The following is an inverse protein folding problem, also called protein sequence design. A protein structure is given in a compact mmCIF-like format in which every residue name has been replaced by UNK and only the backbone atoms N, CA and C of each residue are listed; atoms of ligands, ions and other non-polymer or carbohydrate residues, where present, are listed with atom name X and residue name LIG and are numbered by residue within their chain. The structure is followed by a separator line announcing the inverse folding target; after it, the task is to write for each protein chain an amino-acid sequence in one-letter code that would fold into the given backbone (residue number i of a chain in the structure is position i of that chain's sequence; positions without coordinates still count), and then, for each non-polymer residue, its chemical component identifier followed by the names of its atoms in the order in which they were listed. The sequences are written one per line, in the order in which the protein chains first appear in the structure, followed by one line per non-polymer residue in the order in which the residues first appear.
data_IF_281881958415
#
_entry.id   IF_281881958415
#
_cell.length_a   1.000
_cell.length_b   1.000
_cell.length_c   1.000
_cell.angle_alpha   90.00
_cell.angle_beta   90.00
_cell.angle_gamma   90.00
#
_symmetry.space_group_name_H-M   'P 1'
#
loop_
_entity.id
_entity.type
_entity.pdbx_description
1 polymer ?
#
# COMPACT_ATOMS: atom_id res chain seq x y z
N UNK A 1 3.61 12.84 -17.83
CA UNK A 1 2.32 12.88 -16.96
C UNK A 1 2.99 13.53 -15.75
N UNK A 2 2.77 14.61 -15.43
CA UNK A 2 3.27 15.10 -14.28
C UNK A 2 2.00 14.82 -12.65
N UNK A 3 2.92 13.39 -12.04
CA UNK A 3 1.78 13.10 -11.17
C UNK A 3 1.40 13.88 -9.87
N UNK A 4 0.44 14.63 -9.21
CA UNK A 4 0.46 14.82 -8.04
C UNK A 4 0.39 14.01 -7.39
N UNK A 5 0.96 14.48 -5.77
CA UNK A 5 0.84 13.32 -4.23
C UNK A 5 -0.15 13.12 -4.43
N UNK A 6 -1.65 13.08 -4.53
CA UNK A 6 -2.64 12.48 -4.68
C UNK A 6 -2.70 11.22 -6.17
N UNK A 7 -2.22 11.49 -7.44
CA UNK A 7 -1.82 10.74 -8.00
C UNK A 7 -0.79 9.48 -7.64
N UNK A 8 0.14 9.81 -7.38
CA UNK A 8 1.11 8.64 -6.85
C UNK A 8 0.57 7.71 -5.70
N UNK A 9 -0.01 8.75 -4.57
CA UNK A 9 -0.56 7.68 -3.28
C UNK A 9 -1.40 6.72 -3.81
N UNK A 10 -2.48 7.23 -4.66
CA UNK A 10 -3.42 5.99 -5.18
C UNK A 10 -2.62 4.99 -6.43
N UNK A 11 -2.01 5.82 -7.12
CA UNK A 11 -1.62 4.72 -7.79
C UNK A 11 -0.36 3.39 -6.84
N UNK A 12 0.10 3.91 -5.96
CA UNK A 12 0.90 3.25 -5.02
C UNK A 12 -0.09 2.09 -4.29
N UNK A 13 -1.38 2.81 -4.10
CA UNK A 13 -2.37 1.79 -3.20
C UNK A 13 -3.12 0.86 -3.87
N UNK A 14 -3.77 1.31 -5.16
CA UNK A 14 -4.00 0.70 -6.20
C UNK A 14 -3.04 -0.53 -7.01
N UNK A 15 -2.22 -0.51 -6.87
CA UNK A 15 -1.05 -1.39 -7.09
C UNK A 15 -0.94 -2.62 -6.12
N UNK A 16 -1.15 -1.94 -4.99
CA UNK A 16 -0.98 -3.01 -3.74
C UNK A 16 -2.59 -3.83 -3.43
N UNK A 17 -3.40 -2.97 -3.39
CA UNK A 17 -4.97 -3.18 -3.63
C UNK A 17 -5.39 -4.38 -4.53
N UNK A 18 -4.53 -4.45 -5.80
CA UNK A 18 -4.60 -5.10 -6.87
C UNK A 18 -3.75 -6.61 -7.36
N UNK A 19 -2.55 -6.00 -6.79
CA UNK A 19 -1.78 -7.06 -6.75
C UNK A 19 -1.56 -7.98 -5.84
N UNK A 20 -1.73 -7.85 -4.72
CA UNK A 20 -1.73 -8.38 -3.13
C UNK A 20 -2.67 -9.59 -3.51
N UNK A 21 -3.93 -9.29 -3.61
CA UNK A 21 -4.68 -10.56 -3.69
C UNK A 21 -4.52 -11.78 -4.42
N UNK A 22 -4.00 -11.14 -6.32
CA UNK A 22 -3.37 -12.26 -6.64
C UNK A 22 -2.01 -12.79 -6.56
N UNK A 23 -0.99 -12.02 -6.06
CA UNK A 23 -0.07 -12.83 -5.16
C UNK A 23 -0.78 -13.93 -4.47
N UNK A 24 -1.40 -13.20 -3.27
CA UNK A 24 -1.97 -14.76 -2.66
C UNK A 24 -2.67 -15.63 -2.56
N UNK A 25 -3.13 -15.43 -3.86
CA UNK A 25 -4.15 -16.31 -4.64
C UNK A 25 -3.03 -17.54 -5.34
N UNK A 26 -2.11 -16.86 -6.04
CA UNK A 26 -1.14 -17.64 -6.42
C UNK A 26 -0.09 -18.75 -5.36
N UNK A 27 0.55 -17.79 -4.68
CA UNK A 27 1.08 -18.46 -3.16
C UNK A 27 0.25 -19.81 -2.49
N UNK A 28 -0.99 -19.35 -2.20
CA UNK A 28 -2.25 -20.42 -1.69
C UNK A 28 -2.26 -21.60 -2.57
N UNK A 29 -2.27 -21.37 -4.13
CA UNK A 29 -2.56 -22.41 -4.82
C UNK A 29 -1.09 -23.27 -5.00
N UNK A 30 -0.03 -22.52 -5.50
CA UNK A 30 1.20 -23.45 -4.92
C UNK A 30 1.71 -24.18 -3.68
N UNK A 31 1.25 -23.55 -2.55
CA UNK A 31 1.62 -23.94 -1.43
C UNK A 31 0.87 -25.73 -0.77
N UNK A 32 -0.65 -25.45 -1.40
CA UNK A 32 -1.43 -26.19 -1.20
C UNK A 32 -1.68 -27.34 -2.38
N UNK A 33 -1.09 -27.18 -3.38
CA UNK A 33 -1.73 -27.79 -4.79
C UNK A 33 -2.64 -28.05 -4.58
N UNK A 34 -3.88 -26.96 -4.49
CA UNK A 34 -5.00 -26.87 -5.13
C UNK A 34 -5.44 -26.06 -6.11
N UNK A 35 -6.34 -25.71 -6.79
CA UNK A 35 -6.32 -24.55 -7.76
C UNK A 35 -6.87 -23.46 -6.95
N UNK A 36 -6.66 -22.05 -7.61
CA UNK A 36 -6.99 -20.93 -7.09
C UNK A 36 -8.47 -20.72 -6.88
N UNK A 37 -9.05 -20.60 -5.53
CA UNK A 37 -10.32 -20.11 -5.21
C UNK A 37 -10.76 -19.00 -5.95
N UNK A 38 -11.93 -19.18 -6.83
CA UNK A 38 -11.86 -17.48 -7.75
C UNK A 38 -12.82 -16.78 -6.51
N UNK A 39 -13.73 -17.34 -5.44
CA UNK A 39 -14.31 -16.07 -4.57
C UNK A 39 -13.02 -15.90 -4.15
N UNK A 40 -12.27 -16.10 -3.62
CA UNK A 40 -10.94 -15.27 -2.65
C UNK A 40 -10.68 -13.88 -3.04
N UNK A 41 -10.31 -14.28 -4.66
CA UNK A 41 -9.49 -12.25 -4.94
C UNK A 41 -10.62 -11.40 -5.16
N UNK A 42 -12.18 -11.63 -5.57
CA UNK A 42 -13.11 -10.72 -5.47
C UNK A 42 -13.09 -10.04 -3.94
N UNK A 43 -13.12 -11.27 -3.11
CA UNK A 43 -13.53 -11.11 -1.66
C UNK A 43 -12.21 -10.61 -1.20
N UNK A 44 -10.76 -10.66 -1.65
CA UNK A 44 -9.72 -10.04 -0.83
C UNK A 44 -10.35 -8.42 -1.22
N UNK A 45 -10.60 -8.04 -2.67
CA UNK A 45 -10.35 -6.93 -3.19
C UNK A 45 -11.38 -5.97 -2.68
N UNK A 46 -12.72 -6.46 -2.10
CA UNK A 46 -13.71 -5.63 -1.80
C UNK A 46 -13.18 -5.03 -0.25
N UNK A 47 -12.74 -6.43 0.52
CA UNK A 47 -12.34 -5.91 2.03
C UNK A 47 -11.20 -5.23 2.49
N UNK A 48 -10.25 -5.98 1.44
CA UNK A 48 -8.79 -5.24 1.53
C UNK A 48 -9.17 -3.95 0.98
N UNK A 49 -9.62 -3.72 -0.04
CA UNK A 49 -10.15 -2.22 -0.62
C UNK A 49 -10.48 -1.76 0.22
N UNK A 50 -11.68 -2.00 0.64
CA UNK A 50 -12.53 -0.95 1.40
C UNK A 50 -11.96 -0.57 2.92
N UNK A 51 -11.15 -1.81 3.53
CA UNK A 51 -10.67 -1.37 4.87
C UNK A 51 -9.30 -0.83 4.59
N UNK A 52 -9.05 -0.69 3.11
CA UNK A 52 -7.19 0.41 3.43
C UNK A 52 -7.79 1.62 3.11
N UNK A 53 -9.03 1.98 2.93
CA UNK A 53 -9.23 3.55 2.61
C UNK A 53 -8.41 4.06 3.77
N UNK A 54 -8.83 4.13 4.97
CA UNK A 54 -8.17 4.90 5.98
C UNK A 54 -6.83 4.87 6.06
N UNK A 55 -5.78 3.74 5.73
CA UNK A 55 -4.52 3.84 5.62
C UNK A 55 -4.40 4.54 4.04
N UNK A 56 -4.83 4.75 2.63
CA UNK A 56 -4.49 5.21 1.95
C UNK A 56 -4.52 7.23 2.10
N UNK A 57 -5.39 7.26 2.94
CA UNK A 57 -6.20 8.47 3.54
C UNK A 57 -4.54 9.12 4.45
N UNK A 58 -4.31 8.58 5.36
CA UNK A 58 -2.78 8.72 6.60
C UNK A 58 -1.56 8.12 5.74
N UNK A 59 -1.71 7.10 4.78
CA UNK A 59 -0.39 7.91 3.93
C UNK A 59 -0.21 8.99 2.83
N UNK A 60 -1.73 9.52 2.38
CA UNK A 60 -1.54 10.61 1.32
C UNK A 60 -1.00 11.66 1.86
N UNK A 61 -1.77 11.82 3.56
CA UNK A 61 -1.74 13.07 4.18
C UNK A 61 0.01 13.30 5.05
N UNK A 62 0.62 11.97 4.81
CA UNK A 62 1.78 11.76 5.72
C UNK A 62 2.88 12.17 4.21
N UNK A 63 2.62 11.53 2.88
CA UNK A 63 3.76 11.84 1.29
C UNK A 63 3.09 13.39 1.29
N UNK A 64 2.14 14.16 1.77
CA UNK A 64 2.51 15.23 1.49
C UNK A 64 3.00 15.91 2.26
N UNK A 65 3.00 15.32 3.46
CA UNK A 65 3.98 15.97 4.85
C UNK A 65 5.68 16.33 4.31
N UNK A 66 5.88 15.39 4.21
CA UNK A 66 7.23 14.74 4.00
C UNK A 66 7.90 14.88 3.01
N UNK A 67 6.98 15.59 1.80
CA UNK A 67 7.06 16.08 0.16
C UNK A 67 7.97 17.69 0.75
N UNK A 68 7.08 18.49 1.84
CA UNK A 68 7.04 19.51 2.05
C UNK A 68 8.19 19.63 2.54
N UNK A 69 8.44 18.86 3.95
CA UNK A 69 9.67 18.69 5.01
C UNK A 69 11.01 18.75 4.14
N UNK A 70 10.79 17.66 3.38
CA UNK A 70 12.41 17.12 2.90
C UNK A 70 12.45 17.59 1.41
N UNK A 71 14.03 17.86 1.09
CA UNK A 71 14.23 18.23 0.10
C UNK A 71 14.50 17.02 -0.82
N UNK A 72 15.27 15.74 -0.38
CA UNK A 72 15.12 14.61 -1.21
C UNK A 72 14.00 13.64 -1.42
N UNK A 73 13.68 13.08 -2.77
CA UNK A 73 12.98 12.23 -2.75
C UNK A 73 12.95 11.09 -2.33
N UNK A 74 14.36 10.66 -2.25
CA UNK A 74 14.89 9.36 -1.88
C UNK A 74 14.65 8.90 -0.36
N UNK A 75 14.64 9.94 0.62
CA UNK A 75 14.33 10.54 1.99
C UNK A 75 12.91 10.17 2.19
N UNK A 76 11.92 10.71 1.41
CA UNK A 76 10.37 10.77 1.16
C UNK A 76 10.16 9.34 1.05
N UNK A 77 11.15 8.73 -0.06
CA UNK A 77 10.34 7.31 -0.41
C UNK A 77 11.08 6.09 0.78
N UNK A 78 11.78 6.48 1.37
CA UNK A 78 12.01 6.00 2.76
C UNK A 78 11.43 5.67 4.09
N UNK A 79 11.04 7.03 4.26
CA UNK A 79 9.67 7.15 5.38
C UNK A 79 8.61 6.55 4.99
N UNK A 80 8.02 6.84 3.79
CA UNK A 80 6.88 6.00 3.46
C UNK A 80 7.11 4.50 2.97
N UNK A 81 8.08 4.39 3.15
CA UNK A 81 8.30 2.53 2.75
C UNK A 81 7.89 2.40 4.39
N UNK A 82 8.53 2.84 5.69
CA UNK A 82 8.27 2.11 6.34
C UNK A 82 6.72 2.79 7.53
N UNK A 83 6.20 4.09 7.10
CA UNK A 83 4.77 4.20 7.14
C UNK A 83 3.91 3.09 6.43
N UNK A 84 4.09 3.16 5.13
CA UNK A 84 3.56 2.21 4.16
C UNK A 84 3.36 0.94 5.16
N UNK A 85 4.79 -0.29 5.73
CA UNK A 85 4.75 -1.53 6.47
C UNK A 85 4.02 -1.09 7.86
N UNK A 86 3.82 -0.13 8.16
CA UNK A 86 3.37 0.08 9.57
C UNK A 86 1.67 0.35 9.42
N UNK A 87 0.74 0.61 8.27
CA UNK A 87 -0.33 0.75 7.95
C UNK A 87 -0.35 -0.29 7.47
N UNK A 88 -0.13 -0.91 6.42
CA UNK A 88 -0.52 -2.45 6.57
C UNK A 88 -0.48 -3.53 7.08
N UNK A 89 0.50 -3.11 8.07
CA UNK A 89 0.54 -4.56 9.41
C UNK A 89 -0.20 -3.99 10.17
N UNK A 90 -1.34 -2.62 11.17
CA UNK A 90 -1.75 -2.12 12.08
C UNK A 90 -3.26 -3.05 11.63
N UNK A 91 -3.90 -3.01 10.42
CA UNK A 91 -5.39 -3.66 10.00
C UNK A 91 -5.11 -5.57 10.43
N UNK A 92 -4.17 -5.69 10.09
CA UNK A 92 -4.29 -7.20 10.54
C UNK A 92 -4.02 -7.60 12.12
N UNK A 93 -2.96 -6.65 12.69
CA UNK A 93 -2.54 -6.46 13.83
C UNK A 93 -4.27 -6.97 15.03
N UNK A 94 -4.82 -5.74 14.31
CA UNK A 94 -6.25 -5.54 14.86
C UNK A 94 -7.32 -7.02 14.95
N UNK A 95 -7.56 -7.21 13.59
CA UNK A 95 -7.97 -8.62 13.28
C UNK A 95 -7.67 -9.58 14.08
N UNK A 96 -5.93 -9.72 14.47
CA UNK A 96 -5.86 -10.83 15.22
C UNK A 96 -5.84 -10.67 16.91
N UNK A 97 -5.49 -9.47 16.93
CA UNK A 97 -6.09 -9.34 18.71
C UNK A 97 -7.43 -9.56 18.87
N UNK A 98 -8.43 -9.21 17.99
CA UNK A 98 -10.24 -9.64 18.38
C UNK A 98 -10.52 -10.86 17.41
N UNK A 99 -9.33 -11.68 17.39
CA UNK A 99 -9.73 -13.63 17.32
C UNK A 99 -10.59 -13.60 15.86
N UNK A 100 -10.37 -12.57 14.91
CA UNK A 100 -11.17 -12.81 13.79
C UNK A 100 -10.61 -13.74 12.37
N UNK A 101 -8.85 -14.03 12.91
CA UNK A 101 -8.00 -14.23 12.06
C UNK A 101 -7.10 -15.30 13.20
N UNK A 102 -6.34 -16.80 12.55
CA UNK A 102 -5.71 -17.04 13.45
C UNK A 102 -4.45 -16.98 13.14
N UNK A 103 -3.11 -16.89 13.64
CA UNK A 103 -1.94 -16.07 13.82
C UNK A 103 -1.28 -15.77 12.89
N UNK A 104 -1.37 -17.39 11.84
CA UNK A 104 -0.97 -17.55 10.61
C UNK A 104 -1.26 -17.29 9.59
N UNK A 105 -2.96 -17.16 10.05
CA UNK A 105 -3.78 -16.06 8.35
C UNK A 105 -3.25 -14.66 8.06
N UNK A 106 -3.35 -14.31 9.29
CA UNK A 106 -2.66 -12.87 8.94
C UNK A 106 -1.27 -12.48 8.58
N UNK A 107 -0.27 -13.50 9.19
CA UNK A 107 0.97 -13.74 8.05
C UNK A 107 1.07 -13.73 7.00
N UNK A 108 0.34 -14.86 6.54
CA UNK A 108 0.19 -15.22 4.88
C UNK A 108 -0.34 -13.67 3.85
N UNK A 109 -1.22 -12.91 4.96
CA UNK A 109 -1.81 -12.47 4.10
C UNK A 109 -0.59 -10.49 4.26
N UNK A 110 -0.12 -10.70 5.37
CA UNK A 110 0.33 -9.07 5.35
C UNK A 110 1.81 -9.50 4.47
N UNK A 111 2.66 -10.29 3.63
CA UNK A 111 3.59 -10.28 3.05
C UNK A 111 3.36 -10.29 2.04
N UNK A 112 2.59 -9.94 1.02
CA UNK A 112 2.03 -10.23 -0.45
C UNK A 112 1.62 -8.81 -0.13
N UNK A 113 1.06 -8.45 0.76
CA UNK A 113 0.42 -6.71 0.76
C UNK A 113 1.80 -5.59 1.29
N UNK A 114 2.61 -6.27 2.05
CA UNK A 114 3.80 -5.48 2.45
C UNK A 114 4.98 -5.60 0.99
N UNK A 115 5.17 -6.60 0.48
CA UNK A 115 5.75 -6.33 -0.74
C UNK A 115 5.36 -5.21 -1.36
N UNK A 116 4.29 -5.70 -2.34
CA UNK A 116 3.43 -4.69 -3.14
C UNK A 116 3.19 -3.16 -2.58
N UNK A 117 3.39 -2.88 -1.76
CA UNK A 117 3.23 -1.57 -0.86
C UNK A 117 4.44 -0.60 -1.54
N UNK A 118 5.27 -1.82 -1.04
CA UNK A 118 7.12 -1.29 -0.92
C UNK A 118 7.49 -1.03 -2.42
N UNK A 119 6.85 -2.13 -3.29
CA UNK A 119 7.22 -1.68 -4.45
C UNK A 119 6.56 -0.78 -5.33
N UNK A 120 5.39 -0.47 -5.02
CA UNK A 120 4.52 0.62 -5.46
C UNK A 120 5.26 1.98 -5.45
N UNK A 121 5.51 2.02 -3.96
CA UNK A 121 6.27 3.54 -3.40
C UNK A 121 7.57 3.70 -4.27
N UNK A 122 8.21 2.44 -4.75
CA UNK A 122 9.82 2.71 -5.67
C UNK A 122 9.51 2.61 -6.52
N UNK A 123 8.51 2.06 -7.21
CA UNK A 123 8.25 1.67 -8.94
C UNK A 123 7.34 3.22 -9.55
N UNK A 124 6.50 3.68 -8.35
CA UNK A 124 5.88 4.98 -8.80
C UNK A 124 6.93 6.34 -9.08
N UNK A 125 6.58 7.30 -9.60
CA UNK A 125 7.82 8.11 -9.66
C UNK A 125 6.84 9.29 -8.85
N UNK A 126 7.64 9.61 -7.74
CA UNK A 126 6.91 11.05 -7.35
C UNK A 126 7.58 12.05 -7.34
N UNK A 127 6.68 12.93 -8.03
CA UNK A 127 7.17 14.61 -8.03
C UNK A 127 8.18 15.08 -7.67
N UNK A 128 9.46 15.61 -7.53
CA UNK A 128 10.39 16.50 -6.71
C UNK A 128 10.27 17.18 -6.46
N UNK A 129 10.57 17.66 -5.28
CA UNK A 129 10.45 18.42 -4.08
C UNK A 129 10.09 20.32 -4.47
N UNK A 130 11.30 20.14 -5.08
CA UNK A 130 11.41 21.90 -5.96
C UNK A 130 10.60 22.04 -7.15
N UNK A 131 9.62 21.26 -7.54
CA UNK A 131 8.68 20.70 -8.63
C UNK A 131 7.17 21.32 -7.87
N UNK A 132 7.02 21.09 -7.00
CA UNK A 132 6.22 20.89 -6.07
C UNK A 132 5.52 22.28 -5.83
N UNK A 133 6.45 22.97 -5.20
CA UNK A 133 6.48 24.11 -4.43
C UNK A 133 6.72 25.25 -5.26
N UNK A 134 6.89 25.38 -6.49
CA UNK A 134 6.52 26.13 -8.04
C UNK A 134 5.53 26.10 -8.60
N UNK A 135 4.85 25.07 -8.26
CA UNK A 135 3.68 24.81 -8.93
C UNK A 135 2.40 25.85 -8.00
N UNK A 136 2.71 25.14 -6.60
CA UNK A 136 1.41 26.23 -5.94
C UNK A 136 1.84 27.48 -5.86
N UNK A 137 2.84 28.30 -5.86
CA UNK A 137 3.51 29.37 -5.93
C UNK A 137 2.68 29.98 -7.39
N UNK A 138 2.13 29.58 -8.34
CA UNK A 138 1.42 29.89 -9.38
C UNK A 138 0.10 29.39 -9.91
N UNK A 139 -0.96 28.85 -8.47
CA UNK A 139 -2.09 28.72 -8.40
C UNK A 139 -2.53 29.46 -7.62
#
# INVERSE_FOLDING_TARGET
MKTSVLFYVLSVWLTSVILSPVIVSLYMSWAENSPPDAELVPLMLMWGGALSVPSLLILGMLCHYLVHRKNNVKDVKIWLTIIGIVLTYAPFWVLNAFSFADNSGATVLFWPYGVTIVAGIWFYKLKGVGELRTDEARG
#
